data_IF_274959902681
#
_entry.id   IF_274959902681
#
_cell.length_a   1.000
_cell.length_b   1.000
_cell.length_c   1.000
_cell.angle_alpha   90.00
_cell.angle_beta   90.00
_cell.angle_gamma   90.00
#
_symmetry.space_group_name_H-M   'P 1'
#
loop_
_entity.id
_entity.type
_entity.pdbx_description
1 polymer ?
#
# COMPACT_ATOMS: atom_id res chain seq x y z
N UNK A 1 54.66 13.38 -20.67
CA UNK A 1 53.86 12.46 -21.09
C UNK A 1 52.90 11.83 -20.00
N UNK A 2 53.09 12.02 -18.97
CA UNK A 2 52.36 10.78 -17.25
C UNK A 2 51.53 11.84 -16.44
N UNK A 3 51.42 13.46 -17.27
CA UNK A 3 50.43 13.95 -16.85
C UNK A 3 49.02 14.22 -17.29
N UNK A 4 48.59 13.41 -18.86
CA UNK A 4 47.57 13.13 -19.24
C UNK A 4 47.04 11.59 -19.12
N UNK A 5 47.60 11.06 -18.25
CA UNK A 5 47.13 9.70 -17.99
C UNK A 5 46.01 9.15 -17.36
N UNK A 6 46.77 10.20 -15.98
CA UNK A 6 45.97 10.53 -14.68
C UNK A 6 44.38 11.57 -14.82
N UNK A 7 44.51 12.04 -15.54
CA UNK A 7 43.11 12.92 -15.69
C UNK A 7 42.23 11.56 -16.18
N UNK A 8 42.66 11.09 -16.90
CA UNK A 8 41.13 10.03 -17.94
C UNK A 8 40.71 8.54 -16.73
N UNK A 9 41.38 8.54 -15.53
CA UNK A 9 41.38 7.51 -14.55
C UNK A 9 40.01 8.13 -13.64
N UNK A 10 40.61 9.36 -13.65
CA UNK A 10 39.27 9.85 -12.46
C UNK A 10 38.02 10.23 -13.24
N UNK A 11 37.82 10.42 -14.19
CA UNK A 11 36.33 10.84 -14.95
C UNK A 11 35.35 9.04 -15.07
N UNK A 12 36.30 7.53 -15.09
CA UNK A 12 35.99 6.51 -14.78
C UNK A 12 34.96 6.34 -13.89
N UNK A 13 35.43 7.16 -12.50
CA UNK A 13 35.01 6.42 -11.06
C UNK A 13 33.52 7.30 -10.91
N UNK A 14 33.62 8.19 -11.68
CA UNK A 14 31.72 8.89 -11.40
C UNK A 14 30.71 8.59 -11.95
N UNK A 15 30.74 7.64 -12.78
CA UNK A 15 29.67 7.46 -13.36
C UNK A 15 28.92 5.55 -12.76
N UNK A 16 28.62 5.68 -11.43
CA UNK A 16 28.01 4.72 -10.93
C UNK A 16 26.45 5.07 -11.07
N UNK A 17 25.74 4.59 -11.85
CA UNK A 17 24.44 4.26 -12.21
C UNK A 17 24.02 4.61 -10.53
N UNK A 18 22.83 6.29 -10.92
CA UNK A 18 22.39 5.60 -9.50
C UNK A 18 21.04 4.75 -9.25
N UNK A 19 21.22 4.18 -8.43
CA UNK A 19 20.40 2.97 -8.26
C UNK A 19 19.20 3.68 -7.64
N UNK A 20 18.20 4.28 -8.59
CA UNK A 20 16.82 4.73 -8.97
C UNK A 20 16.27 3.11 -8.43
N UNK A 21 15.62 3.24 -6.94
CA UNK A 21 14.63 3.23 -6.45
C UNK A 21 13.80 2.86 -6.64
N UNK A 22 13.13 1.99 -7.19
CA UNK A 22 12.30 1.89 -8.24
C UNK A 22 10.61 1.13 -7.25
N UNK A 23 9.89 2.49 -7.17
CA UNK A 23 9.03 2.05 -6.33
C UNK A 23 7.90 1.31 -7.20
N UNK A 24 7.73 -0.26 -5.81
CA UNK A 24 7.11 -1.16 -6.14
C UNK A 24 5.41 -0.91 -6.63
N UNK A 25 5.03 -1.20 -8.09
CA UNK A 25 4.44 -1.11 -9.03
C UNK A 25 2.79 -2.06 -7.99
N UNK A 26 1.68 -1.82 -7.77
CA UNK A 26 0.99 -3.10 -6.81
C UNK A 26 -0.27 -2.43 -8.38
N UNK A 27 -0.34 -1.93 -9.87
CA UNK A 27 -1.16 -1.66 -10.30
C UNK A 27 -2.03 -2.78 -10.63
N UNK A 28 -3.17 -3.17 -10.98
CA UNK A 28 -3.77 -4.05 -11.29
C UNK A 28 -4.30 -5.75 -10.02
N UNK A 29 -3.08 -5.25 -8.77
CA UNK A 29 -3.07 -6.40 -7.80
C UNK A 29 -4.48 -6.24 -6.80
N UNK A 30 -4.97 -6.94 -5.84
CA UNK A 30 -6.16 -6.79 -4.90
C UNK A 30 -5.71 -7.52 -4.05
N UNK A 31 -6.07 -6.97 -2.34
CA UNK A 31 -5.66 -7.01 -1.48
C UNK A 31 -7.29 -7.76 -0.80
N UNK A 32 -7.70 -8.72 -0.41
CA UNK A 32 -8.90 -9.62 -0.24
C UNK A 32 -8.30 -10.26 1.39
N UNK A 33 -9.55 -9.89 2.46
CA UNK A 33 -9.93 -9.95 4.17
C UNK A 33 -11.04 -10.49 3.95
N UNK A 34 -11.36 -11.81 3.61
CA UNK A 34 -13.03 -12.30 3.36
C UNK A 34 -13.62 -12.60 4.35
N UNK A 35 -13.19 -12.73 5.83
CA UNK A 35 -13.92 -12.76 6.90
C UNK A 35 -14.22 -11.56 7.57
N UNK A 36 -13.43 -10.45 6.99
CA UNK A 36 -13.98 -9.30 7.43
C UNK A 36 -14.62 -8.05 6.18
N UNK A 37 -15.16 -8.85 5.50
CA UNK A 37 -15.95 -8.59 4.64
C UNK A 37 -15.21 -6.79 3.60
N UNK A 38 -13.64 -6.64 3.91
CA UNK A 38 -12.72 -5.69 3.64
C UNK A 38 -11.64 -6.22 2.40
N UNK A 39 -11.61 -5.24 1.45
CA UNK A 39 -10.46 -4.95 0.58
C UNK A 39 -9.85 -4.25 -0.44
N UNK A 40 -8.88 -4.32 -1.08
CA UNK A 40 -8.50 -3.04 -1.39
C UNK A 40 -8.15 -3.32 -3.16
N UNK A 41 -8.67 -2.83 -3.88
CA UNK A 41 -7.89 -2.51 -5.25
C UNK A 41 -7.07 -1.81 -5.67
N UNK A 42 -5.62 -1.95 -6.50
CA UNK A 42 -5.04 -0.96 -6.55
C UNK A 42 -5.05 -0.56 -8.07
N UNK A 43 -5.95 0.86 -8.70
CA UNK A 43 -6.23 0.85 -9.82
C UNK A 43 -5.33 1.38 -10.36
N UNK A 44 -4.14 2.12 -10.04
CA UNK A 44 -3.23 2.67 -10.37
C UNK A 44 -1.47 2.52 -9.62
N UNK A 45 -0.58 3.75 -9.98
CA UNK A 45 0.74 3.53 -9.15
C UNK A 45 -0.01 4.40 -8.18
N UNK A 46 -0.81 5.14 -7.32
CA UNK A 46 -0.84 5.70 -6.67
C UNK A 46 -2.22 6.40 -5.92
N UNK A 47 -3.23 5.51 -6.42
CA UNK A 47 -4.59 5.27 -6.21
C UNK A 47 -5.15 3.88 -5.82
N UNK A 48 -5.95 3.51 -4.94
CA UNK A 48 -6.92 2.43 -4.38
C UNK A 48 -7.70 2.81 -4.40
N UNK A 49 -8.94 1.33 -4.71
CA UNK A 49 -10.31 1.58 -4.27
C UNK A 49 -10.29 0.49 -2.74
N UNK A 50 -10.48 1.16 -1.56
CA UNK A 50 -10.99 0.14 -0.14
C UNK A 50 -12.03 -0.12 -0.32
N UNK A 51 -12.64 -1.19 -0.37
CA UNK A 51 -14.29 -2.03 0.03
C UNK A 51 -14.20 -2.16 1.71
N UNK A 52 -14.96 -1.36 1.69
CA UNK A 52 -15.83 -1.93 3.68
C UNK A 52 -16.91 -2.24 3.80
N UNK A 53 -17.32 -3.04 4.82
CA UNK A 53 -18.39 -3.23 5.27
C UNK A 53 -18.74 -2.88 6.29
N UNK A 54 -19.67 -2.12 7.24
CA UNK A 54 -19.78 -1.25 8.49
C UNK A 54 -20.57 -2.76 8.82
N UNK A 55 -20.99 -2.00 10.27
CA UNK A 55 -21.37 -2.65 11.48
C UNK A 55 -22.94 -3.18 11.11
N UNK A 56 -23.55 -2.24 9.87
CA UNK A 56 -25.29 -2.14 9.55
C UNK A 56 -25.29 -2.92 8.44
N UNK A 57 -23.91 -3.79 7.87
CA UNK A 57 -23.24 -4.34 6.49
C UNK A 57 -24.02 -3.58 5.46
N UNK A 58 -23.76 -2.42 5.35
CA UNK A 58 -23.30 -1.25 4.43
C UNK A 58 -22.20 -1.60 3.86
N UNK A 59 -22.18 -2.01 2.26
CA UNK A 59 -21.20 -2.16 1.44
C UNK A 59 -20.90 -0.95 0.74
N UNK A 60 -19.49 0.32 1.42
CA UNK A 60 -19.01 1.04 0.74
C UNK A 60 -17.89 1.44 -0.15
N UNK A 61 -17.48 1.76 -1.09
CA UNK A 61 -16.46 1.89 -2.01
C UNK A 61 -15.85 3.33 -1.55
N UNK A 62 -14.26 3.41 -0.86
CA UNK A 62 -13.98 5.00 -1.33
C UNK A 62 -12.91 4.81 -2.00
N UNK A 63 -12.29 6.20 -2.73
CA UNK A 63 -10.77 5.79 -3.03
C UNK A 63 -10.29 6.94 -2.79
N UNK A 64 -9.16 6.23 -2.46
CA UNK A 64 -7.53 6.64 -1.96
C UNK A 64 -6.61 6.89 -2.36
N UNK A 65 -5.74 7.79 -1.66
CA UNK A 65 -4.09 7.81 -2.16
C UNK A 65 -2.92 6.47 -1.65
N UNK A 66 -2.25 5.98 -2.95
CA UNK A 66 -1.35 5.47 -1.70
C UNK A 66 0.22 5.54 -1.87
N UNK A 67 1.18 5.04 -1.56
CA UNK A 67 2.72 4.78 -1.17
C UNK A 67 3.31 4.13 -0.18
N UNK A 68 4.51 3.27 -1.28
CA UNK A 68 4.78 2.34 0.13
C UNK A 68 6.00 3.06 0.31
N UNK A 69 6.79 2.77 1.54
CA UNK A 69 8.18 2.88 2.63
C UNK A 69 9.09 2.81 1.48
N UNK A 70 10.54 3.31 1.80
CA UNK A 70 11.77 3.25 0.85
C UNK A 70 12.08 1.90 1.03
N UNK A 71 11.98 1.05 1.87
CA UNK A 71 11.82 -0.46 1.86
C UNK A 71 11.08 -1.50 1.79
N UNK A 72 10.19 -0.90 0.98
CA UNK A 72 8.90 -1.57 0.48
C UNK A 72 8.41 -2.77 1.70
N UNK A 73 8.51 -2.69 3.02
CA UNK A 73 7.60 -3.41 4.28
C UNK A 73 6.38 -3.01 4.28
N UNK A 74 5.70 -1.42 3.90
CA UNK A 74 4.64 -1.41 4.59
C UNK A 74 4.06 -1.00 2.61
N UNK A 75 2.73 -0.82 2.91
CA UNK A 75 1.87 -0.10 2.03
C UNK A 75 0.85 1.05 2.69
N UNK A 76 1.41 2.43 2.76
CA UNK A 76 0.35 3.25 3.59
C UNK A 76 -0.97 3.70 2.16
N UNK A 77 -2.23 3.77 3.23
CA UNK A 77 -3.15 4.59 2.69
C UNK A 77 -3.78 5.63 3.18
N UNK A 78 -4.13 7.06 2.24
CA UNK A 78 -3.92 8.04 2.96
C UNK A 78 -5.11 8.67 1.97
N UNK A 79 -6.23 9.75 2.74
CA UNK A 79 -7.10 10.41 2.13
C UNK A 79 -6.96 11.28 1.07
N UNK A 80 -5.45 12.00 1.46
CA UNK A 80 -5.36 13.39 0.27
C UNK A 80 -3.76 12.86 -0.12
N UNK A 81 -3.48 13.67 -1.30
CA UNK A 81 -2.51 12.74 -1.43
C UNK A 81 -1.31 13.63 -0.90
N UNK A 82 0.42 13.10 -0.28
CA UNK A 82 1.04 13.43 0.15
C UNK A 82 0.95 14.29 1.07
N UNK A 83 0.24 13.78 1.79
CA UNK A 83 -0.06 14.07 3.60
C UNK A 83 -0.08 13.09 4.52
N UNK A 84 0.84 13.05 4.91
CA UNK A 84 0.95 11.75 6.23
C UNK A 84 -0.05 12.00 7.20
N UNK A 85 -0.14 13.23 7.82
CA UNK A 85 -1.68 13.16 8.47
C UNK A 85 -2.56 12.62 8.03
N UNK A 86 -3.31 12.30 6.93
CA UNK A 86 -4.51 11.61 6.17
C UNK A 86 -4.19 10.43 5.96
N UNK A 87 -3.17 9.41 6.78
CA UNK A 87 -2.96 8.59 6.30
C UNK A 87 -4.09 7.77 7.65
N UNK A 88 -5.08 6.58 6.61
CA UNK A 88 -6.17 5.64 7.26
C UNK A 88 -5.36 4.63 7.46
N UNK A 89 -4.80 3.86 6.29
CA UNK A 89 -4.45 2.47 6.64
C UNK A 89 -2.59 2.05 6.34
N UNK A 90 -2.47 0.98 7.19
CA UNK A 90 -1.17 0.35 6.76
C UNK A 90 -1.26 -0.89 6.36
N UNK A 91 -0.42 -1.59 6.00
CA UNK A 91 -0.47 -2.68 5.74
C UNK A 91 0.83 -3.27 5.40
N UNK A 92 1.16 -4.09 6.24
CA UNK A 92 2.62 -4.86 6.20
C UNK A 92 2.82 -5.53 5.31
N UNK A 93 3.43 -5.54 4.34
CA UNK A 93 3.68 -6.66 2.73
C UNK A 93 4.52 -8.00 3.51
N UNK A 94 5.27 -8.28 4.53
CA UNK A 94 5.86 -9.50 5.06
C UNK A 94 4.55 -10.36 5.36
N UNK A 95 3.30 -10.01 5.68
CA UNK A 95 2.62 -10.57 7.01
C UNK A 95 0.89 -10.30 6.54
N UNK A 96 1.07 -8.99 5.77
CA UNK A 96 -0.19 -8.72 4.89
C UNK A 96 -1.29 -8.31 6.29
N UNK A 97 -0.58 -7.93 7.50
CA UNK A 97 -1.14 -7.41 8.60
C UNK A 97 -1.48 -6.12 8.20
N UNK A 98 -3.20 -5.43 8.43
CA UNK A 98 -3.77 -3.89 7.94
C UNK A 98 -3.84 -4.05 9.33
N UNK A 99 -3.19 -2.42 9.81
CA UNK A 99 -3.55 -1.53 11.01
C UNK A 99 -4.25 -0.15 10.37
N UNK A 100 -5.41 0.20 11.18
CA UNK A 100 -5.84 1.68 11.04
C UNK A 100 -5.48 2.58 11.54
N UNK A 101 -5.10 4.15 11.29
CA UNK A 101 -4.91 4.70 11.89
C UNK A 101 -5.78 5.92 12.32
N UNK A 102 -5.71 6.34 13.35
CA UNK A 102 -6.34 7.56 13.87
C UNK A 102 -5.44 8.63 14.57
N UNK A 103 -6.10 9.71 14.25
CA UNK A 103 -5.61 10.78 14.97
C UNK A 103 -6.43 11.38 16.17
N UNK A 104 -5.58 11.22 16.93
CA UNK A 104 -6.23 11.29 18.57
C UNK A 104 -5.49 12.58 19.22
N UNK A 105 -6.08 13.26 20.35
CA UNK A 105 -5.30 14.42 20.85
C UNK A 105 -3.87 14.52 21.06
N UNK A 106 -3.38 13.53 21.61
CA UNK A 106 -2.05 13.18 21.37
C UNK A 106 -0.53 12.94 20.40
N UNK A 107 -1.71 12.55 19.45
CA UNK A 107 -0.47 12.60 18.09
C UNK A 107 -1.29 11.12 17.19
N UNK A 108 -0.39 10.66 16.71
CA UNK A 108 -1.01 9.80 16.21
C UNK A 108 -1.01 8.11 16.46
N UNK A 109 -1.74 7.64 16.62
CA UNK A 109 -1.82 6.47 17.15
C UNK A 109 -2.08 5.33 15.82
N UNK A 110 -1.74 4.05 16.05
CA UNK A 110 -2.10 2.99 14.59
C UNK A 110 -2.73 1.84 15.88
N UNK A 111 -4.03 1.43 15.32
CA UNK A 111 -4.49 -0.14 16.10
C UNK A 111 -5.11 -0.84 14.95
N UNK A 112 -4.53 -2.08 15.45
CA UNK A 112 -4.46 -3.57 14.72
C UNK A 112 -5.98 -3.66 13.88
N UNK A 113 -6.06 -3.52 12.85
CA UNK A 113 -7.56 -3.91 12.14
C UNK A 113 -7.46 -5.03 12.27
N UNK A 114 -6.49 -6.05 10.94
CA UNK A 114 -6.63 -7.43 11.06
C UNK A 114 -5.40 -7.72 11.29
N UNK A 115 -5.31 -8.80 11.94
CA UNK A 115 -4.12 -9.57 11.99
C UNK A 115 -3.52 -10.51 11.26
N UNK A 116 -2.66 -10.74 10.90
CA UNK A 116 -1.56 -11.95 10.06
C UNK A 116 -2.43 -13.06 9.64
N UNK A 117 -2.76 -13.27 8.20
CA UNK A 117 -3.19 -14.59 7.94
C UNK A 117 -4.44 -14.36 7.42
N UNK A 118 -5.27 -13.35 8.10
CA UNK A 118 -6.64 -13.02 7.85
C UNK A 118 -7.06 -12.62 5.91
N UNK A 119 -6.09 -11.65 5.51
CA UNK A 119 -5.76 -11.65 4.21
C UNK A 119 -4.69 -12.02 3.37
N UNK A 120 -5.28 -12.09 2.08
CA UNK A 120 -4.32 -12.41 1.01
C UNK A 120 -4.10 -11.55 -0.40
N UNK A 121 -3.45 -11.60 -1.05
CA UNK A 121 -3.39 -11.13 -2.70
C UNK A 121 -4.21 -11.98 -3.32
N UNK A 122 -4.90 -11.55 -4.68
CA UNK A 122 -5.35 -12.01 -5.28
C UNK A 122 -5.29 -10.93 -6.82
N UNK A 123 -5.26 -12.01 -7.56
CA UNK A 123 -5.37 -11.53 -9.35
C UNK A 123 -6.72 -11.75 -10.28
N UNK A 124 -7.17 -10.70 -10.96
CA UNK A 124 -8.11 -10.51 -11.61
C UNK A 124 -9.63 -11.30 -10.78
N UNK A 125 -9.66 -10.81 -9.79
CA UNK A 125 -10.97 -11.31 -9.15
C UNK A 125 -11.74 -10.08 -8.90
N UNK A 126 -13.00 -10.00 -8.97
CA UNK A 126 -14.13 -8.80 -8.63
C UNK A 126 -14.09 -9.15 -6.89
N UNK A 127 -13.33 -8.46 -6.30
CA UNK A 127 -13.44 -8.60 -4.85
C UNK A 127 -14.64 -7.67 -4.20
N UNK A 128 -15.23 -6.75 -5.20
CA UNK A 128 -16.58 -6.14 -4.95
C UNK A 128 -17.57 -7.08 -4.51
N UNK A 129 -17.89 -7.89 -5.68
CA UNK A 129 -18.86 -9.07 -5.62
C UNK A 129 -18.96 -10.29 -5.05
N UNK A 130 -17.42 -10.01 -4.46
CA UNK A 130 -17.15 -11.70 -3.62
C UNK A 130 -17.15 -10.89 -2.15
N UNK A 131 -16.61 -10.08 -1.93
CA UNK A 131 -17.26 -9.36 -0.45
C UNK A 131 -19.08 -9.62 -0.34
N UNK A 132 -19.80 -8.61 -1.34
CA UNK A 132 -20.87 -8.84 -1.79
C UNK A 132 -21.91 -10.06 -1.12
N UNK A 133 -21.16 -11.10 -1.67
CA UNK A 133 -21.59 -12.58 -2.15
C UNK A 133 -21.48 -12.93 -0.28
N UNK A 134 -20.43 -13.20 0.22
CA UNK A 134 -19.88 -13.16 1.60
C UNK A 134 -20.88 -12.77 2.69
N UNK A 135 -21.31 -11.67 2.02
CA UNK A 135 -22.35 -10.62 3.02
C UNK A 135 -23.53 -11.46 3.47
N UNK A 136 -24.01 -11.80 1.73
CA UNK A 136 -25.36 -12.66 1.49
C UNK A 136 -25.59 -13.88 2.73
N UNK A 137 -24.25 -14.78 2.92
CA UNK A 137 -24.30 -16.08 3.47
C UNK A 137 -24.50 -15.81 4.79
N UNK A 138 -24.00 -14.51 5.74
CA UNK A 138 -23.84 -14.49 6.59
C UNK A 138 -25.63 -14.14 7.38
#
# INVERSE_FOLDING_TARGET
MYKVLLVFIITYFFSLPALTLTKKDFTDKQLLCPKLLWGVEFISSNRVKVIETDLNKKTSINEYFYDTDLDLSFINIFQSENNIRDRVYSIELNTLRVDVWAMTGGGFTTREMFPMGLCKFVENEDIFSQIKNLKSKK
#
